data_IF_488580633361
#
_entry.id   IF_488580633361
#
_cell.length_a   1.000
_cell.length_b   1.000
_cell.length_c   1.000
_cell.angle_alpha   90.00
_cell.angle_beta   90.00
_cell.angle_gamma   90.00
#
_symmetry.space_group_name_H-M   'P 1'
#
loop_
_entity.id
_entity.type
_entity.pdbx_description
1 polymer ?
#
# COMPACT_ATOMS: atom_id res chain seq x y z
N UNK A 1 -21.26 10.08 25.93
CA UNK A 1 -20.98 9.09 26.08
C UNK A 1 -22.23 8.52 26.57
N UNK A 2 -22.27 7.26 26.56
CA UNK A 2 -24.22 6.84 27.18
C UNK A 2 -23.96 6.63 28.87
N UNK A 3 -22.92 7.31 29.48
CA UNK A 3 -23.03 7.20 30.92
C UNK A 3 -22.00 8.20 31.18
N UNK A 4 -22.21 9.03 31.81
CA UNK A 4 -21.85 10.34 32.94
C UNK A 4 -21.26 9.82 33.96
N UNK A 5 -19.98 9.07 34.32
CA UNK A 5 -19.41 8.95 35.55
C UNK A 5 -18.85 9.61 36.66
N UNK A 6 -19.25 11.26 36.37
CA UNK A 6 -18.98 12.31 37.36
C UNK A 6 -20.31 12.60 38.54
N UNK A 7 -21.23 12.35 37.26
CA UNK A 7 -22.80 12.72 38.26
C UNK A 7 -23.61 11.61 38.86
N UNK A 8 -22.61 10.29 39.48
CA UNK A 8 -23.08 9.29 40.12
C UNK A 8 -22.92 9.62 41.48
N UNK A 9 -23.64 9.91 42.34
CA UNK A 9 -23.02 10.22 43.71
C UNK A 9 -23.08 8.65 44.57
N UNK A 10 -24.21 7.43 44.16
CA UNK A 10 -23.62 6.19 45.02
C UNK A 10 -22.10 5.33 44.24
N UNK A 11 -21.49 5.48 44.92
CA UNK A 11 -20.20 4.37 45.23
C UNK A 11 -20.18 3.33 44.72
N UNK A 12 -21.36 2.37 44.85
CA UNK A 12 -21.96 1.15 44.80
C UNK A 12 -22.18 1.10 42.91
N UNK A 13 -23.09 1.96 43.05
CA UNK A 13 -23.50 2.31 41.65
C UNK A 13 -22.32 1.91 40.69
N UNK A 14 -21.72 3.53 40.98
CA UNK A 14 -20.48 3.70 39.86
C UNK A 14 -19.65 2.37 39.65
N UNK A 15 -19.10 2.07 40.79
CA UNK A 15 -17.88 0.47 40.81
C UNK A 15 -18.69 -0.25 40.12
N UNK A 16 -20.13 -0.51 39.68
CA UNK A 16 -21.05 -1.17 39.06
C UNK A 16 -20.59 -1.05 37.99
N UNK A 17 -21.12 -0.02 37.51
CA UNK A 17 -21.04 0.89 36.04
C UNK A 17 -19.72 0.67 35.46
N UNK A 18 -18.29 0.91 35.82
CA UNK A 18 -17.08 1.02 35.73
C UNK A 18 -16.87 -0.80 35.50
N UNK A 19 -17.52 -1.50 36.40
CA UNK A 19 -17.02 -2.81 36.36
C UNK A 19 -17.49 -3.38 34.93
N UNK A 20 -19.13 -2.40 34.29
CA UNK A 20 -20.10 -3.01 33.19
C UNK A 20 -19.00 -2.52 32.06
N UNK A 21 -18.26 -1.30 31.75
CA UNK A 21 -17.15 -0.61 30.82
C UNK A 21 -16.38 -1.58 31.02
N UNK A 22 -15.51 -1.73 32.18
CA UNK A 22 -14.34 -2.48 31.70
C UNK A 22 -14.29 -4.10 31.32
N UNK A 23 -15.39 -5.27 31.84
CA UNK A 23 -15.61 -6.37 31.77
C UNK A 23 -16.28 -6.44 30.31
N UNK A 24 -17.27 -5.58 29.61
CA UNK A 24 -18.16 -5.80 28.59
C UNK A 24 -17.67 -5.01 27.69
N UNK A 25 -16.92 -3.63 27.41
CA UNK A 25 -16.34 -3.57 26.47
C UNK A 25 -17.32 -2.44 25.76
N UNK A 26 -16.85 -1.01 25.20
CA UNK A 26 -17.32 0.02 25.04
C UNK A 26 -18.36 -0.42 23.54
N UNK A 27 -18.90 0.41 22.69
CA UNK A 27 -19.41 0.50 21.54
C UNK A 27 -18.59 1.11 20.98
N UNK A 28 -17.84 0.64 19.98
CA UNK A 28 -17.34 1.83 18.94
C UNK A 28 -18.15 3.24 18.26
N UNK A 29 -17.84 4.21 18.31
CA UNK A 29 -18.12 5.47 17.59
C UNK A 29 -18.74 5.00 16.59
N UNK A 30 -20.19 5.81 16.33
CA UNK A 30 -20.50 5.32 14.86
C UNK A 30 -19.99 6.22 14.37
N UNK A 31 -19.47 5.78 12.75
CA UNK A 31 -18.59 6.38 11.64
C UNK A 31 -19.82 7.14 10.92
N UNK A 32 -20.54 6.32 10.72
CA UNK A 32 -21.63 7.36 9.40
C UNK A 32 -23.20 7.00 9.83
N UNK A 33 -24.05 8.51 9.24
CA UNK A 33 -25.14 8.01 9.77
C UNK A 33 -26.03 7.17 8.92
N UNK A 34 -25.47 7.08 8.06
CA UNK A 34 -26.11 6.82 6.98
C UNK A 34 -25.49 5.01 6.77
N UNK A 35 -26.48 4.46 5.84
CA UNK A 35 -26.07 2.90 5.75
C UNK A 35 -24.65 3.23 4.59
N UNK A 36 -23.62 1.79 5.11
CA UNK A 36 -22.44 2.61 4.13
C UNK A 36 -22.63 2.17 2.75
N UNK A 37 -22.51 2.96 1.68
CA UNK A 37 -22.83 2.43 0.73
C UNK A 37 -22.27 0.91 -0.44
N UNK A 38 -22.77 0.59 -0.63
CA UNK A 38 -22.73 -0.99 -1.58
C UNK A 38 -20.90 -0.91 -2.25
N UNK A 39 -20.42 -2.05 -1.99
CA UNK A 39 -19.30 -2.05 -2.67
C UNK A 39 -19.23 -2.68 -4.55
N UNK A 40 -18.53 -1.52 -4.84
CA UNK A 40 -18.87 -1.34 -6.22
C UNK A 40 -17.64 -2.92 -6.89
N UNK A 41 -18.84 -3.56 -7.95
CA UNK A 41 -17.66 -4.75 -8.41
C UNK A 41 -16.21 -4.16 -9.10
N UNK A 42 -15.41 -5.20 -9.20
CA UNK A 42 -14.55 -5.06 -9.84
C UNK A 42 -14.31 -4.43 -11.42
N UNK A 43 -15.60 -4.63 -12.28
CA UNK A 43 -16.06 -4.05 -13.46
C UNK A 43 -16.15 -2.51 -13.19
N UNK A 44 -17.16 -1.95 -12.03
CA UNK A 44 -17.51 -0.73 -12.07
C UNK A 44 -16.18 -0.05 -11.37
N UNK A 45 -15.56 -0.29 -11.06
CA UNK A 45 -14.15 0.10 -9.61
C UNK A 45 -13.01 0.29 -11.31
N UNK A 46 -13.00 -0.32 -11.81
CA UNK A 46 -11.83 -0.34 -13.00
C UNK A 46 -12.43 0.64 -14.16
N UNK A 47 -13.84 0.68 -14.40
CA UNK A 47 -14.29 1.93 -15.40
C UNK A 47 -14.29 2.87 -14.65
N UNK A 48 -15.02 3.33 -13.39
CA UNK A 48 -14.14 4.29 -12.48
C UNK A 48 -12.95 5.12 -12.73
N UNK A 49 -11.77 3.87 -12.52
CA UNK A 49 -10.51 4.16 -12.83
C UNK A 49 -10.12 4.97 -14.10
N UNK A 50 -10.72 4.27 -15.38
CA UNK A 50 -10.30 4.70 -16.84
C UNK A 50 -11.14 6.03 -16.84
N UNK A 51 -12.37 6.24 -16.04
CA UNK A 51 -12.40 7.95 -16.26
C UNK A 51 -12.02 9.00 -15.51
N UNK A 52 -10.71 8.62 -14.21
CA UNK A 52 -10.34 9.25 -14.00
C UNK A 52 -8.87 9.22 -14.84
N UNK A 53 -8.35 10.06 -15.96
CA UNK A 53 -7.39 10.53 -16.38
C UNK A 53 -6.00 10.38 -15.97
N UNK A 54 -5.75 9.38 -15.01
CA UNK A 54 -4.28 8.93 -14.71
C UNK A 54 -4.06 8.74 -15.59
N UNK A 55 -2.77 9.44 -16.50
CA UNK A 55 -1.91 9.09 -17.17
C UNK A 55 -0.71 8.45 -17.32
N UNK A 56 -0.81 7.61 -15.75
CA UNK A 56 -0.01 6.49 -15.00
C UNK A 56 -1.00 5.26 -15.11
N UNK A 57 -0.91 4.18 -15.15
CA UNK A 57 -1.40 2.72 -15.12
C UNK A 57 -1.10 2.75 -13.68
N UNK A 58 -2.50 2.48 -12.97
CA UNK A 58 -1.90 1.84 -11.49
C UNK A 58 -1.38 0.33 -11.15
N UNK A 59 -0.11 0.56 -10.70
CA UNK A 59 0.28 -0.54 -10.07
C UNK A 59 -0.58 -1.75 -9.17
N UNK A 60 -1.79 -1.45 -8.71
CA UNK A 60 -2.64 -2.01 -8.53
C UNK A 60 -3.07 -3.08 -9.33
N UNK A 61 -3.35 -2.67 -10.58
CA UNK A 61 -4.06 -3.32 -11.73
C UNK A 61 -2.86 -4.54 -12.65
N UNK A 62 -1.67 -4.13 -12.43
CA UNK A 62 -0.91 -5.08 -12.98
C UNK A 62 0.30 -5.76 -12.38
N UNK A 63 0.12 -6.08 -10.87
CA UNK A 63 0.83 -6.83 -9.60
C UNK A 63 1.50 -7.95 -10.38
N UNK A 64 0.60 -8.71 -11.03
CA UNK A 64 1.26 -9.63 -12.06
C UNK A 64 2.19 -9.76 -12.68
N UNK A 65 2.71 -8.35 -13.27
CA UNK A 65 3.33 -7.52 -13.95
C UNK A 65 4.79 -6.85 -13.15
N UNK A 66 4.66 -7.07 -11.82
CA UNK A 66 5.79 -6.49 -11.15
C UNK A 66 7.13 -7.45 -11.13
N UNK A 67 8.09 -6.75 -11.27
CA UNK A 67 9.44 -7.59 -11.64
C UNK A 67 10.20 -6.88 -10.09
N UNK A 68 10.97 -7.76 -9.62
CA UNK A 68 11.66 -7.21 -8.59
C UNK A 68 13.37 -7.19 -9.19
N UNK A 69 14.39 -6.26 -9.46
CA UNK A 69 15.42 -6.41 -9.70
C UNK A 69 16.26 -6.32 -8.24
N UNK A 70 17.24 -6.82 -7.84
CA UNK A 70 18.25 -6.54 -7.22
C UNK A 70 19.85 -6.35 -7.82
N UNK A 71 19.81 -4.46 -7.22
CA UNK A 71 21.05 -3.87 -7.49
C UNK A 71 22.24 -3.39 -6.86
N UNK A 72 23.30 -3.95 -7.28
CA UNK A 72 23.98 -3.47 -6.35
C UNK A 72 25.07 -2.49 -6.19
N UNK A 73 24.89 -1.26 -5.22
CA UNK A 73 25.34 0.08 -5.47
C UNK A 73 26.56 0.46 -5.67
N UNK A 74 27.24 0.88 -7.22
CA UNK A 74 28.32 1.25 -7.57
C UNK A 74 29.21 1.78 -6.62
N UNK A 75 29.02 2.94 -6.23
CA UNK A 75 29.73 3.46 -5.07
C UNK A 75 28.58 3.74 -3.59
N UNK A 76 29.00 3.43 -2.44
CA UNK A 76 28.45 3.90 -1.27
C UNK A 76 28.37 5.47 -1.41
N UNK A 77 27.06 5.89 -0.43
CA UNK A 77 26.80 7.46 -0.22
C UNK A 77 26.89 8.23 -1.69
N UNK A 78 26.66 7.49 -2.81
CA UNK A 78 26.19 8.30 -3.77
C UNK A 78 24.48 8.12 -4.34
N UNK A 79 23.70 8.60 -4.64
CA UNK A 79 22.54 8.39 -5.04
C UNK A 79 22.13 7.69 -6.50
N UNK A 80 21.80 7.11 -6.79
CA UNK A 80 21.06 6.82 -8.27
C UNK A 80 20.05 7.76 -8.82
N UNK A 81 20.48 8.25 -9.46
CA UNK A 81 19.47 9.30 -10.65
C UNK A 81 18.61 8.52 -12.02
N UNK A 82 19.15 7.39 -11.77
CA UNK A 82 18.45 7.13 -12.90
C UNK A 82 18.62 5.21 -12.77
N UNK A 83 17.08 4.78 -12.85
CA UNK A 83 17.17 3.01 -12.93
C UNK A 83 16.42 3.17 -14.07
N UNK A 84 16.60 2.21 -15.34
CA UNK A 84 15.92 2.06 -16.35
C UNK A 84 15.84 0.87 -16.88
N UNK A 85 15.21 -0.23 -17.05
CA UNK A 85 15.45 -1.74 -18.08
C UNK A 85 14.92 -1.44 -19.32
N UNK A 86 15.78 -1.78 -20.10
CA UNK A 86 15.87 -1.49 -21.57
C UNK A 86 14.36 -2.16 -22.42
N UNK A 87 13.98 -1.35 -22.97
CA UNK A 87 13.02 -2.01 -23.89
C UNK A 87 12.89 -3.90 -24.80
N UNK A 88 14.13 -3.36 -25.28
CA UNK A 88 14.79 -4.86 -26.12
C UNK A 88 15.89 -5.12 -25.16
N UNK A 89 15.42 -6.18 -24.67
CA UNK A 89 16.02 -7.58 -23.98
C UNK A 89 16.61 -8.35 -24.91
N UNK A 90 17.43 -8.77 -24.28
CA UNK A 90 18.20 -9.75 -24.84
C UNK A 90 17.60 -11.02 -24.73
N UNK A 91 16.36 -11.61 -25.27
CA UNK A 91 15.50 -12.79 -25.05
C UNK A 91 16.02 -14.23 -26.01
N UNK A 92 17.04 -14.82 -25.68
CA UNK A 92 17.83 -16.36 -26.37
C UNK A 92 16.41 -16.81 -26.26
N UNK A 93 16.07 -17.80 -27.22
CA UNK A 93 15.46 -18.82 -27.01
C UNK A 93 15.68 -20.20 -26.88
N UNK A 94 16.95 -20.14 -26.32
CA UNK A 94 18.07 -21.14 -25.72
C UNK A 94 18.08 -21.47 -24.31
N UNK A 95 18.09 -19.90 -23.47
CA UNK A 95 18.26 -19.68 -22.21
C UNK A 95 16.79 -19.12 -21.95
N UNK A 96 16.35 -20.23 -21.45
CA UNK A 96 14.83 -19.91 -20.59
C UNK A 96 15.43 -19.70 -19.26
N UNK A 97 15.51 -18.14 -19.07
CA UNK A 97 15.89 -18.15 -17.89
C UNK A 97 16.57 -16.79 -17.57
N UNK A 98 16.85 -16.08 -18.63
CA UNK A 98 18.33 -14.68 -19.23
C UNK A 98 17.49 -13.78 -18.25
N UNK A 99 17.71 -13.08 -17.23
CA UNK A 99 16.96 -11.83 -16.47
C UNK A 99 17.08 -10.86 -17.46
N UNK A 100 16.12 -10.46 -17.33
CA UNK A 100 16.32 -8.96 -17.78
C UNK A 100 17.23 -7.86 -17.16
N UNK A 101 17.81 -6.84 -18.07
CA UNK A 101 18.45 -6.28 -17.44
C UNK A 101 18.02 -5.05 -16.95
N UNK A 102 18.84 -4.44 -15.53
CA UNK A 102 18.16 -3.14 -15.13
C UNK A 102 19.66 -2.47 -15.22
N UNK A 103 19.66 -0.63 -15.79
CA UNK A 103 20.84 -0.48 -15.92
C UNK A 103 20.27 1.30 -15.25
N UNK A 104 21.71 1.23 -14.27
CA UNK A 104 21.45 2.38 -13.40
C UNK A 104 22.70 4.09 -13.62
N UNK A 105 22.37 4.76 -13.21
CA UNK A 105 23.41 5.89 -13.41
C UNK A 105 23.02 6.15 -11.69
N UNK A 106 24.86 6.90 -11.08
CA UNK A 106 24.79 7.33 -9.89
C UNK A 106 24.91 8.74 -10.32
N UNK A 107 24.29 9.74 -9.22
CA UNK A 107 24.87 10.86 -8.79
C UNK A 107 26.17 11.44 -9.69
N UNK A 108 27.52 10.96 -9.72
CA UNK A 108 28.42 10.97 -9.60
C UNK A 108 28.58 10.71 -11.45
N UNK A 109 28.14 10.14 -12.11
CA UNK A 109 27.96 9.27 -13.48
C UNK A 109 28.77 8.01 -13.53
N UNK A 110 28.44 7.42 -12.50
CA UNK A 110 28.85 5.74 -12.65
C UNK A 110 27.91 5.07 -13.21
N UNK A 111 28.08 3.80 -14.14
CA UNK A 111 26.59 3.25 -14.78
C UNK A 111 26.91 2.25 -14.02
N UNK A 112 25.84 1.10 -13.61
CA UNK A 112 25.66 -0.26 -13.34
C UNK A 112 24.88 -0.77 -13.97
N UNK A 113 24.96 -2.50 -13.71
CA UNK A 113 24.86 -3.52 -15.17
C UNK A 113 23.50 -4.47 -14.05
N UNK A 114 22.80 -4.43 -13.74
CA UNK A 114 22.59 -5.92 -13.33
C UNK A 114 21.19 -6.56 -13.88
N UNK A 115 21.52 -8.14 -13.56
CA UNK A 115 20.78 -9.04 -14.28
C UNK A 115 20.39 -10.41 -13.59
#
# INVERSE_FOLDING_TARGET
GAVDLDHVTDERERKALEGIISNFGQTPCQLLKEPHPTRLSAEEAAHRLARLDTNSPSIFQHLDQLKAFFAEVVSDGVPLVLALVPHRQPHSFITQGSPDLLVTVSASGLLGTHS
#
